data_IF_172263280013
#
_entry.id   IF_172263280013
#
_cell.length_a   1.000
_cell.length_b   1.000
_cell.length_c   1.000
_cell.angle_alpha   90.00
_cell.angle_beta   90.00
_cell.angle_gamma   90.00
#
_symmetry.space_group_name_H-M   'P 1'
#
loop_
_entity.id
_entity.type
_entity.pdbx_description
1 polymer ?
#
# COMPACT_ATOMS: atom_id res chain seq x y z
N UNK A 1 -32.17 -14.14 46.78
CA UNK A 1 -31.11 -14.60 46.63
C UNK A 1 -31.34 -14.59 44.80
N UNK A 2 -30.40 -13.61 44.44
CA UNK A 2 -29.93 -13.21 43.17
C UNK A 2 -28.64 -13.79 42.36
N UNK A 3 -28.29 -15.07 42.10
CA UNK A 3 -27.38 -15.52 41.35
C UNK A 3 -26.89 -14.91 40.30
N UNK A 4 -25.51 -14.24 40.54
CA UNK A 4 -24.48 -12.75 39.85
C UNK A 4 -24.05 -13.99 38.81
N UNK A 5 -24.79 -14.29 37.68
CA UNK A 5 -24.45 -15.12 36.22
C UNK A 5 -23.93 -14.03 36.04
N UNK A 6 -22.12 -14.44 36.39
CA UNK A 6 -21.01 -13.91 35.44
C UNK A 6 -20.92 -14.71 34.06
N UNK A 7 -21.42 -14.28 32.77
CA UNK A 7 -21.11 -14.56 31.44
C UNK A 7 -19.64 -13.99 31.16
N UNK A 8 -18.99 -14.91 31.49
CA UNK A 8 -17.55 -14.58 30.31
C UNK A 8 -17.79 -14.44 29.17
N UNK A 9 -17.85 -13.11 28.65
CA UNK A 9 -17.94 -12.62 27.32
C UNK A 9 -16.86 -13.46 26.66
N UNK A 10 -16.63 -14.35 25.93
CA UNK A 10 -15.33 -14.91 24.79
C UNK A 10 -14.85 -13.49 24.09
N UNK A 11 -14.01 -13.08 24.23
CA UNK A 11 -12.95 -12.46 23.95
C UNK A 11 -12.13 -13.52 23.71
N UNK A 12 -12.51 -14.06 22.48
CA UNK A 12 -11.38 -15.04 21.54
C UNK A 12 -10.01 -14.04 21.18
N UNK A 13 -9.42 -13.79 21.89
CA UNK A 13 -8.24 -12.73 21.46
C UNK A 13 -7.59 -13.44 20.06
N UNK A 14 -8.40 -13.74 18.81
CA UNK A 14 -7.77 -13.69 17.87
C UNK A 14 -7.14 -13.77 17.39
N UNK A 15 -5.47 -14.46 17.50
CA UNK A 15 -4.48 -13.44 17.21
C UNK A 15 -4.15 -12.99 15.68
N UNK A 16 -4.39 -11.72 15.53
CA UNK A 16 -4.36 -11.12 14.28
C UNK A 16 -3.14 -11.40 13.66
N UNK A 17 -2.92 -12.11 12.32
CA UNK A 17 -2.02 -12.38 11.95
C UNK A 17 -0.99 -10.88 11.57
N UNK A 18 0.06 -11.01 11.99
CA UNK A 18 1.21 -9.62 12.21
C UNK A 18 1.31 -9.51 10.39
N UNK A 19 1.06 -8.14 10.13
CA UNK A 19 0.82 -7.68 8.47
C UNK A 19 3.04 -8.36 8.27
N UNK A 20 3.60 -8.47 8.55
CA UNK A 20 5.07 -9.05 8.20
C UNK A 20 4.58 -10.36 7.78
N UNK A 21 3.95 -11.38 9.01
CA UNK A 21 3.70 -12.88 8.62
C UNK A 21 2.62 -12.78 7.31
N UNK A 22 1.63 -12.25 7.03
CA UNK A 22 0.50 -11.71 6.08
C UNK A 22 1.43 -11.93 4.76
N UNK A 23 2.31 -10.22 4.74
CA UNK A 23 3.20 -9.92 3.58
C UNK A 23 3.72 -11.33 3.40
N UNK A 24 4.83 -12.09 4.19
CA UNK A 24 5.95 -12.72 3.54
C UNK A 24 5.23 -14.26 3.04
N UNK A 25 3.77 -14.44 2.90
CA UNK A 25 3.09 -15.10 2.75
C UNK A 25 2.16 -14.82 1.47
N UNK A 26 2.13 -13.63 0.99
CA UNK A 26 1.70 -13.37 0.04
C UNK A 26 2.80 -13.08 -0.82
N UNK A 27 3.82 -12.81 -0.88
CA UNK A 27 5.33 -12.60 -1.85
C UNK A 27 5.36 -14.25 -1.92
N UNK A 28 5.32 -14.89 -1.28
CA UNK A 28 5.61 -16.26 -1.82
C UNK A 28 4.67 -16.77 -2.45
N UNK A 29 3.27 -16.39 -2.81
CA UNK A 29 2.09 -16.91 -3.81
C UNK A 29 2.70 -16.09 -5.18
N UNK A 30 2.78 -14.68 -4.74
CA UNK A 30 2.66 -13.54 -5.91
C UNK A 30 4.19 -12.82 -6.21
N UNK A 31 5.20 -13.48 -7.09
CA UNK A 31 6.36 -12.72 -7.71
C UNK A 31 6.36 -11.31 -8.51
N UNK A 32 6.71 -10.32 -7.95
CA UNK A 32 6.68 -9.24 -8.79
C UNK A 32 7.62 -9.88 -10.41
N UNK A 33 7.02 -9.22 -11.40
CA UNK A 33 8.23 -9.47 -12.89
C UNK A 33 8.10 -8.10 -13.52
N UNK A 34 9.25 -8.01 -14.92
CA UNK A 34 9.07 -6.22 -15.22
C UNK A 34 7.63 -6.29 -15.73
N UNK A 35 7.26 -7.22 -16.17
CA UNK A 35 6.05 -6.88 -16.69
C UNK A 35 4.62 -6.62 -15.86
N UNK A 36 4.62 -7.56 -14.60
CA UNK A 36 4.30 -7.74 -13.56
C UNK A 36 4.09 -7.09 -12.17
N UNK A 37 5.38 -6.23 -11.68
CA UNK A 37 5.64 -6.28 -10.75
C UNK A 37 5.22 -6.10 -9.90
N UNK A 38 5.34 -6.16 -8.42
CA UNK A 38 4.55 -6.13 -7.62
C UNK A 38 4.63 -4.71 -6.93
N UNK A 39 3.79 -4.27 -6.49
CA UNK A 39 3.62 -3.03 -5.27
C UNK A 39 3.24 -2.99 -3.89
N UNK A 40 3.82 -2.45 -3.02
CA UNK A 40 3.97 -2.69 -1.80
C UNK A 40 3.87 -1.30 -1.09
N UNK A 41 2.64 -0.82 -0.49
CA UNK A 41 2.71 0.57 0.63
C UNK A 41 2.61 0.52 1.73
N UNK A 42 3.30 1.44 2.23
CA UNK A 42 3.57 1.69 3.57
C UNK A 42 2.65 2.89 3.93
N UNK A 43 1.93 2.87 4.91
CA UNK A 43 1.28 4.23 5.40
C UNK A 43 1.30 4.33 7.30
N UNK A 44 2.25 5.19 7.53
CA UNK A 44 2.04 5.58 8.86
C UNK A 44 1.32 6.80 9.20
N UNK A 45 0.82 7.26 10.19
CA UNK A 45 -0.33 8.16 11.01
C UNK A 45 0.75 9.66 10.27
N UNK A 46 1.83 10.14 9.37
CA UNK A 46 2.63 10.90 8.48
C UNK A 46 2.52 11.10 7.75
N UNK A 47 3.35 9.65 7.04
CA UNK A 47 4.09 9.70 5.47
C UNK A 47 3.68 8.31 5.02
N UNK A 48 3.73 8.29 3.51
CA UNK A 48 3.17 7.43 2.62
C UNK A 48 4.81 7.19 2.14
N UNK A 49 4.62 6.25 1.85
CA UNK A 49 5.67 5.51 0.65
C UNK A 49 5.04 3.96 0.20
N UNK A 50 5.23 4.41 -1.23
CA UNK A 50 4.96 3.48 -2.31
C UNK A 50 6.10 2.99 -2.85
N UNK A 51 6.37 1.41 -3.00
CA UNK A 51 7.82 0.82 -3.96
C UNK A 51 6.92 -0.43 -5.40
N UNK A 52 7.43 0.36 -6.30
CA UNK A 52 7.00 -0.67 -7.18
C UNK A 52 8.40 -1.94 -7.68
N UNK A 53 8.11 -2.94 -7.39
CA UNK A 53 9.38 -4.17 -7.17
C UNK A 53 9.13 -5.09 -8.18
N UNK A 54 10.47 -5.65 -8.89
CA UNK A 54 10.67 -6.58 -10.07
C UNK A 54 11.49 -7.83 -8.96
N UNK A 55 10.87 -9.07 -8.51
CA UNK A 55 11.66 -9.72 -7.79
C UNK A 55 12.27 -10.58 -8.10
N UNK A 56 11.90 -10.92 -9.87
CA UNK A 56 12.84 -11.45 -10.61
C UNK A 56 14.31 -11.03 -10.66
N UNK A 57 13.94 -9.69 -10.95
CA UNK A 57 15.66 -9.23 -11.35
C UNK A 57 16.06 -8.44 -9.93
N UNK A 58 15.61 -8.86 -9.27
CA UNK A 58 15.64 -7.46 -7.42
C UNK A 58 15.67 -5.86 -7.58
N UNK A 59 15.21 -5.98 -8.90
CA UNK A 59 14.89 -4.42 -9.01
C UNK A 59 13.91 -3.30 -8.83
N UNK A 60 14.23 -2.26 -7.65
CA UNK A 60 13.15 -1.11 -7.45
C UNK A 60 12.78 -0.53 -8.82
N UNK A 61 11.93 -0.42 -9.41
CA UNK A 61 11.03 0.16 -10.61
C UNK A 61 10.71 1.79 -10.46
N UNK A 62 9.97 1.14 -9.07
CA UNK A 62 9.45 2.83 -8.55
C UNK A 62 9.89 3.06 -7.19
N UNK A 63 10.22 4.01 -6.72
CA UNK A 63 10.00 4.61 -5.14
C UNK A 63 9.37 6.12 -5.49
N UNK A 64 8.32 6.17 -4.30
CA UNK A 64 7.76 7.21 -4.17
C UNK A 64 7.35 7.75 -2.67
N UNK A 65 7.82 8.91 -2.25
CA UNK A 65 7.56 8.84 -0.89
C UNK A 65 6.86 10.35 -0.29
N UNK A 66 5.83 10.56 0.41
CA UNK A 66 5.35 12.16 0.78
C UNK A 66 6.38 12.99 1.30
N UNK A 67 7.49 12.39 1.66
CA UNK A 67 8.76 12.92 2.03
C UNK A 67 9.59 13.81 0.70
N UNK A 68 9.49 13.62 0.01
CA UNK A 68 10.22 14.08 -1.31
C UNK A 68 10.05 15.01 -1.96
N UNK A 69 10.52 16.26 -2.03
CA UNK A 69 10.81 17.50 -2.34
C UNK A 69 10.02 17.13 -3.73
N UNK A 70 10.18 16.45 -4.70
CA UNK A 70 9.55 15.84 -6.10
C UNK A 70 8.28 16.07 -5.43
N UNK A 71 7.63 15.72 -4.91
CA UNK A 71 6.48 15.57 -4.67
C UNK A 71 5.68 16.69 -3.50
N UNK A 72 6.16 17.19 -2.84
CA UNK A 72 5.65 18.16 -2.00
C UNK A 72 5.34 19.50 -2.41
N UNK A 73 6.45 19.49 -3.37
CA UNK A 73 6.70 20.81 -4.62
C UNK A 73 7.22 22.07 -3.35
N UNK A 74 7.22 23.18 -3.95
CA UNK A 74 7.66 24.72 -2.94
C UNK A 74 6.45 25.54 -3.41
N UNK A 75 5.59 26.07 -2.08
CA UNK A 75 5.68 25.64 -1.26
C UNK A 75 5.08 24.41 -0.68
N UNK A 76 5.42 23.58 0.48
CA UNK A 76 5.06 22.36 0.42
C UNK A 76 3.23 22.04 0.90
N UNK A 77 2.83 21.11 -0.70
CA UNK A 77 1.81 20.76 -0.44
C UNK A 77 0.65 19.89 1.32
N UNK A 78 -0.45 19.55 1.11
CA UNK A 78 -0.45 18.56 2.13
C UNK A 78 -0.21 17.32 2.41
N UNK A 79 -0.12 15.92 3.40
CA UNK A 79 0.37 15.38 2.96
C UNK A 79 -0.44 14.40 2.33
N UNK A 80 -1.99 14.59 2.03
CA UNK A 80 -3.03 14.09 1.60
C UNK A 80 -2.71 13.70 0.00
N UNK A 81 -2.82 15.22 -0.56
CA UNK A 81 -2.36 15.85 -1.98
C UNK A 81 -0.72 15.27 -2.35
N UNK A 82 0.12 15.60 -1.12
CA UNK A 82 1.23 14.70 -1.33
C UNK A 82 1.19 13.40 -2.20
N UNK A 83 0.68 11.96 -1.34
CA UNK A 83 -0.07 10.88 -1.37
C UNK A 83 -0.51 10.99 -2.59
N UNK A 84 -1.60 11.55 -3.47
CA UNK A 84 -1.99 11.66 -4.56
C UNK A 84 -0.81 11.71 -5.73
N UNK A 85 0.28 12.22 -5.55
CA UNK A 85 0.61 12.96 -6.79
C UNK A 85 2.13 11.59 -6.35
N UNK A 86 1.98 10.95 -5.15
CA UNK A 86 2.71 9.80 -5.43
C UNK A 86 1.96 8.94 -6.21
N UNK A 87 0.84 8.22 -6.05
CA UNK A 87 0.12 7.49 -6.90
C UNK A 87 0.34 7.96 -8.51
N UNK A 88 -0.01 9.39 -8.93
CA UNK A 88 -0.02 10.19 -10.20
C UNK A 88 1.90 9.33 -10.40
N UNK A 89 2.51 9.59 -9.85
CA UNK A 89 4.14 9.52 -10.46
C UNK A 89 4.34 7.92 -10.41
N UNK A 90 3.72 7.15 -9.35
CA UNK A 90 3.93 5.42 -9.77
C UNK A 90 2.98 5.15 -11.08
N UNK A 91 2.20 5.72 -11.53
CA UNK A 91 1.18 5.57 -12.71
C UNK A 91 2.15 6.31 -14.12
N UNK A 92 3.03 7.49 -13.83
CA UNK A 92 3.35 7.81 -14.79
C UNK A 92 4.52 6.94 -15.29
N UNK A 93 5.22 6.53 -13.98
CA UNK A 93 6.56 5.58 -14.13
C UNK A 93 5.79 3.77 -14.96
N UNK A 94 4.67 3.42 -14.62
CA UNK A 94 4.46 2.56 -15.24
C UNK A 94 3.91 2.44 -16.46
N UNK A 95 3.07 3.53 -17.04
CA UNK A 95 3.15 4.44 -18.33
C UNK A 95 4.30 3.82 -18.80
N UNK A 96 5.55 5.00 -18.71
CA UNK A 96 6.76 4.39 -19.27
C UNK A 96 7.89 3.51 -19.27
N UNK A 97 7.18 2.30 -18.26
CA UNK A 97 7.83 0.63 -19.28
C UNK A 97 6.82 0.28 -18.98
N UNK A 98 5.86 0.38 -19.66
CA UNK A 98 4.69 -0.92 -20.06
C UNK A 98 4.43 -1.10 -19.79
N UNK A 99 3.87 -0.85 -18.08
CA UNK A 99 3.47 -1.72 -17.27
C UNK A 99 1.94 -1.81 -17.02
N UNK A 100 0.89 -3.00 -17.70
CA UNK A 100 -0.34 -2.53 -17.29
C UNK A 100 -0.96 -3.49 -16.15
N UNK A 101 -0.40 -4.44 -15.51
CA UNK A 101 -0.88 -5.25 -14.56
C UNK A 101 -0.20 -5.10 -13.36
N UNK A 102 -0.67 -5.06 -12.07
CA UNK A 102 0.34 -5.60 -11.05
C UNK A 102 0.34 -6.73 -10.27
N UNK A 103 1.27 -7.77 -10.02
CA UNK A 103 1.24 -9.43 -9.47
C UNK A 103 0.37 -8.98 -8.52
N UNK A 104 0.74 -8.34 -7.29
CA UNK A 104 -0.16 -7.90 -5.82
C UNK A 104 -0.26 -6.63 -5.23
N UNK A 105 -0.88 -6.52 -4.84
CA UNK A 105 -1.17 -4.81 -3.88
C UNK A 105 -0.93 -5.23 -2.42
N UNK A 106 0.11 -4.98 -1.53
CA UNK A 106 0.14 -4.84 -0.18
C UNK A 106 0.39 -3.32 0.63
N UNK A 107 -1.00 -3.40 1.28
CA UNK A 107 -0.98 -2.58 2.80
C UNK A 107 -0.16 -2.57 3.52
N UNK A 108 0.74 -3.46 3.62
CA UNK A 108 1.35 -3.47 4.53
C UNK A 108 0.67 -3.56 6.48
N UNK A 109 -0.62 -3.92 6.46
CA UNK A 109 -1.26 -3.93 7.72
C UNK A 109 -2.08 -2.77 8.04
N UNK A 110 -1.75 -1.46 7.82
CA UNK A 110 -2.13 -0.38 7.72
C UNK A 110 -3.44 -0.09 6.79
N UNK A 111 -4.86 0.35 8.42
CA UNK A 111 -6.08 0.73 8.10
C UNK A 111 -6.04 1.42 6.79
N UNK A 112 -7.47 1.81 5.84
CA UNK A 112 -7.46 2.67 4.89
C UNK A 112 -7.97 4.00 5.98
N UNK A 113 -7.24 5.09 5.66
CA UNK A 113 -7.27 6.32 5.91
C UNK A 113 -7.24 7.36 4.83
N UNK A 114 -7.43 8.54 4.95
CA UNK A 114 -7.61 9.55 3.82
C UNK A 114 -6.15 9.44 2.63
N UNK A 115 -4.78 9.59 3.68
CA UNK A 115 -3.98 9.91 2.45
C UNK A 115 -4.08 8.27 1.73
N UNK A 116 -4.35 7.06 2.20
CA UNK A 116 -4.07 5.60 2.07
C UNK A 116 -5.08 5.68 0.34
N UNK A 117 -6.20 6.43 1.02
CA UNK A 117 -7.20 6.56 -0.29
C UNK A 117 -6.63 7.57 -0.87
N UNK A 118 -6.55 8.49 -0.95
CA UNK A 118 -5.92 9.51 -2.11
C UNK A 118 -4.66 8.75 -3.06
N UNK A 119 -3.82 7.81 -2.26
CA UNK A 119 -2.93 7.53 -3.44
C UNK A 119 -3.67 5.83 -4.28
N UNK A 120 -4.77 5.50 -3.34
CA UNK A 120 -5.50 4.51 -4.22
C UNK A 120 -6.78 5.04 -5.51
N UNK A 121 -6.89 6.22 -4.85
CA UNK A 121 -7.74 6.70 -6.22
C UNK A 121 -7.25 7.15 -7.26
N UNK A 122 -5.79 7.81 -7.10
CA UNK A 122 -5.07 7.92 -8.24
C UNK A 122 -4.35 7.08 -8.97
N UNK A 123 -4.19 6.36 -8.62
CA UNK A 123 -3.98 4.58 -8.84
C UNK A 123 -5.15 3.97 -9.88
N UNK A 124 -6.44 4.18 -9.34
CA UNK A 124 -7.50 3.54 -9.27
C UNK A 124 -8.07 3.85 -11.09
N UNK A 125 -7.50 5.22 -11.17
CA UNK A 125 -7.81 5.51 -12.24
C UNK A 125 -7.26 5.65 -13.62
N UNK A 126 -6.14 4.64 -13.46
CA UNK A 126 -5.70 3.55 -14.61
C UNK A 126 -5.58 2.46 -14.62
N UNK A 127 -6.35 1.76 -13.44
CA UNK A 127 -6.88 0.22 -13.62
C UNK A 127 -6.24 -0.45 -13.31
N UNK A 128 -4.97 0.12 -12.36
CA UNK A 128 -4.03 -1.36 -11.60
C UNK A 128 -4.45 -2.08 -10.35
N UNK A 129 -5.92 -1.24 -9.58
CA UNK A 129 -6.43 -1.94 -8.83
C UNK A 129 -7.96 -3.19 -9.25
N UNK A 130 -7.92 -4.19 -9.12
CA UNK A 130 -9.20 -4.84 -9.34
C UNK A 130 -10.14 -3.90 -7.87
N UNK A 131 -10.91 -4.16 -8.55
CA UNK A 131 -12.13 -3.46 -7.61
C UNK A 131 -12.91 -4.89 -6.55
#
# INVERSE_FOLDING_TARGET
MKLLVIQATDKTNSRTESAKLRNRRIRKKFNGTPEKPRLSVFCSEKQLYATLIDDQNKKCLFYGSTLQKSIRGDPPCSTIEAAERVGEKLVQTCVGLNIDEISSYDRNGFARGERMEAFEIAISRHGFLFR
#
